data_IF_195947818251
#
_entry.id   IF_195947818251
#
_cell.length_a   1.000
_cell.length_b   1.000
_cell.length_c   1.000
_cell.angle_alpha   90.00
_cell.angle_beta   90.00
_cell.angle_gamma   90.00
#
_symmetry.space_group_name_H-M   'P 1'
#
loop_
_entity.id
_entity.type
_entity.pdbx_description
1 polymer ?
#
# COMPACT_ATOMS: atom_id res chain seq x y z
N UNK A 1 -1.26 -1.29 -12.46
CA UNK A 1 -2.51 -1.45 -12.68
C UNK A 1 -3.14 -0.38 -12.42
N UNK A 2 -3.83 0.93 -11.47
CA UNK A 2 -4.29 2.07 -11.80
C UNK A 2 -4.01 2.57 -12.82
N UNK A 3 -3.45 2.79 -13.55
CA UNK A 3 -3.08 3.65 -14.51
C UNK A 3 -3.52 2.74 -15.92
N UNK A 4 -3.19 1.34 -16.07
CA UNK A 4 -4.29 1.15 -16.74
C UNK A 4 -5.67 0.92 -16.76
N UNK A 5 -6.30 1.03 -15.91
CA UNK A 5 -7.56 0.79 -15.43
C UNK A 5 -7.95 2.46 -16.44
N UNK A 6 -7.17 3.48 -15.85
CA UNK A 6 -7.53 4.45 -16.78
C UNK A 6 -7.26 4.55 -18.18
N UNK A 7 -5.93 4.09 -18.61
CA UNK A 7 -5.98 3.76 -20.40
C UNK A 7 -7.07 2.88 -20.97
N UNK A 8 -7.45 1.93 -20.12
CA UNK A 8 -8.27 1.00 -20.79
C UNK A 8 -9.76 1.58 -20.74
N UNK A 9 -10.13 2.61 -19.70
CA UNK A 9 -11.77 3.22 -19.95
C UNK A 9 -11.17 4.28 -21.04
N UNK A 10 -10.15 4.81 -21.00
CA UNK A 10 -10.04 6.13 -22.56
C UNK A 10 -10.40 5.33 -23.76
N UNK A 11 -10.17 4.30 -24.09
CA UNK A 11 -10.10 3.51 -25.42
C UNK A 11 -11.47 3.51 -25.32
N UNK A 12 -12.14 2.22 -24.18
CA UNK A 12 -13.43 2.08 -24.53
C UNK A 12 -14.37 3.29 -24.39
N UNK A 13 -14.24 4.58 -24.00
CA UNK A 13 -15.20 5.30 -24.30
C UNK A 13 -14.15 6.55 -25.67
N UNK A 14 -13.64 6.28 -26.14
CA UNK A 14 -13.07 7.53 -26.93
C UNK A 14 -12.39 6.51 -28.37
N UNK A 15 -13.87 6.27 -28.80
CA UNK A 15 -13.41 5.12 -30.23
C UNK A 15 -12.31 4.15 -30.26
N UNK A 16 -11.94 3.39 -29.20
CA UNK A 16 -10.52 2.90 -29.56
C UNK A 16 -9.48 3.50 -29.64
N UNK A 17 -9.40 4.76 -29.45
CA UNK A 17 -8.01 5.54 -29.63
C UNK A 17 -7.20 5.64 -28.22
N UNK A 18 -6.09 5.32 -28.88
CA UNK A 18 -5.13 4.87 -27.21
C UNK A 18 -4.72 6.69 -26.78
N UNK A 19 -4.66 7.04 -25.59
CA UNK A 19 -4.11 8.24 -25.15
C UNK A 19 -2.80 8.95 -25.44
N UNK A 20 -2.95 10.06 -26.25
CA UNK A 20 -1.59 10.88 -26.50
C UNK A 20 -0.42 10.38 -25.41
N UNK A 21 0.82 10.78 -25.25
CA UNK A 21 1.90 10.45 -24.78
C UNK A 21 1.15 11.37 -23.64
N UNK A 22 1.21 13.03 -24.29
CA UNK A 22 0.64 13.99 -23.19
C UNK A 22 -0.35 13.74 -22.24
N UNK A 23 -0.64 12.90 -22.90
CA UNK A 23 -2.31 12.58 -21.89
C UNK A 23 -1.50 11.84 -20.53
N UNK A 24 -0.64 10.72 -21.09
CA UNK A 24 -0.32 9.64 -20.37
C UNK A 24 0.68 9.88 -19.29
N UNK A 25 1.71 11.55 -19.89
CA UNK A 25 2.22 11.91 -18.72
C UNK A 25 1.45 12.15 -17.53
N UNK A 26 0.70 13.22 -18.01
CA UNK A 26 -0.46 14.14 -17.00
C UNK A 26 -1.15 13.25 -16.21
N UNK A 27 -1.28 11.92 -16.34
CA UNK A 27 -1.45 11.20 -14.93
C UNK A 27 -0.64 10.97 -14.09
N UNK A 28 0.75 11.33 -14.20
CA UNK A 28 1.95 11.24 -13.60
C UNK A 28 2.02 9.44 -12.71
N UNK A 29 2.94 9.42 -11.45
CA UNK A 29 3.01 8.61 -10.55
C UNK A 29 2.32 8.91 -9.53
N UNK A 30 1.74 10.11 -9.18
CA UNK A 30 0.92 10.55 -8.20
C UNK A 30 -0.35 9.10 -7.73
N UNK A 31 -0.22 8.53 -7.08
CA UNK A 31 -1.33 6.85 -6.83
C UNK A 31 -2.57 7.91 -6.14
N UNK A 32 -2.63 8.41 -5.97
CA UNK A 32 -3.52 9.37 -4.83
C UNK A 32 -4.68 9.71 -5.51
N UNK A 33 -4.32 10.28 -7.20
CA UNK A 33 -4.50 11.20 -8.41
C UNK A 33 -5.57 10.01 -8.74
N UNK A 34 -4.33 8.62 -9.37
CA UNK A 34 -4.88 7.57 -10.02
C UNK A 34 -5.95 6.60 -9.33
N UNK A 35 -5.98 6.80 -7.99
CA UNK A 35 -7.13 5.96 -7.03
C UNK A 35 -8.31 7.12 -7.48
N UNK A 36 -8.50 7.94 -7.15
CA UNK A 36 -9.12 9.22 -7.25
C UNK A 36 -10.30 8.96 -9.13
N UNK A 37 -9.34 9.03 -9.97
CA UNK A 37 -9.47 8.78 -11.35
C UNK A 37 -10.23 6.83 -11.53
N UNK A 38 -9.90 6.25 -10.83
CA UNK A 38 -10.46 4.96 -10.82
C UNK A 38 -12.10 4.51 -10.05
N UNK A 39 -12.13 5.81 -9.27
CA UNK A 39 -13.11 6.18 -8.20
C UNK A 39 -14.27 6.36 -8.96
N UNK A 40 -13.41 7.59 -10.41
CA UNK A 40 -14.96 7.68 -11.26
C UNK A 40 -15.24 7.14 -12.32
N UNK A 41 -14.44 6.37 -12.29
CA UNK A 41 -14.58 4.99 -13.16
C UNK A 41 -15.70 4.32 -13.11
N UNK A 42 -15.18 3.63 -11.68
CA UNK A 42 -15.97 3.07 -10.66
C UNK A 42 -17.46 3.14 -10.72
N UNK A 43 -17.93 4.53 -10.28
CA UNK A 43 -19.30 5.50 -10.64
C UNK A 43 -19.64 5.11 -11.75
N UNK A 44 -18.98 5.46 -12.72
CA UNK A 44 -19.74 5.53 -14.25
C UNK A 44 -20.16 4.47 -14.88
N UNK A 45 -19.65 3.61 -14.45
CA UNK A 45 -19.62 1.96 -14.14
C UNK A 45 -20.61 1.17 -13.33
N UNK A 46 -21.17 1.91 -12.56
CA UNK A 46 -21.68 1.54 -11.07
C UNK A 46 -21.02 -0.04 -10.38
N UNK A 47 -19.57 0.41 -10.54
CA UNK A 47 -19.01 -0.45 -9.48
C UNK A 47 -18.35 0.02 -8.64
N UNK A 48 -18.96 -0.64 -6.87
CA UNK A 48 -18.63 -0.24 -5.76
C UNK A 48 -17.11 -0.03 -5.71
N UNK A 49 -15.85 0.74 -6.11
CA UNK A 49 -15.11 1.27 -5.14
C UNK A 49 -15.02 2.69 -4.70
N UNK A 50 -14.77 2.53 -2.82
CA UNK A 50 -14.74 3.46 -2.26
C UNK A 50 -13.96 4.87 -2.60
N UNK A 51 -14.84 5.98 -2.37
CA UNK A 51 -13.77 6.92 -2.29
C UNK A 51 -12.98 7.05 -1.32
N UNK A 52 -11.66 8.18 -1.74
CA UNK A 52 -10.62 7.75 -0.92
C UNK A 52 -11.12 8.17 0.66
N UNK A 53 -11.53 9.74 0.52
CA UNK A 53 -12.09 10.13 1.75
C UNK A 53 -13.09 9.19 2.81
N UNK A 54 -13.58 8.22 2.32
CA UNK A 54 -14.32 7.42 3.10
C UNK A 54 -13.32 6.43 3.38
N UNK A 55 -12.22 5.92 3.13
CA UNK A 55 -11.56 5.00 3.86
C UNK A 55 -10.90 5.25 4.78
N UNK A 56 -10.77 4.27 5.47
CA UNK A 56 -9.92 4.20 7.17
C UNK A 56 -9.12 5.07 7.13
N UNK A 57 -8.14 6.28 8.19
CA UNK A 57 -6.91 6.75 8.66
C UNK A 57 -5.81 6.04 7.86
N UNK A 58 -5.62 5.02 8.35
CA UNK A 58 -4.60 3.88 8.06
C UNK A 58 -4.15 3.48 6.92
N UNK A 59 -5.34 3.42 5.86
CA UNK A 59 -5.65 3.06 4.17
C UNK A 59 -5.35 4.52 3.61
N UNK A 60 -5.54 5.01 4.25
CA UNK A 60 -5.06 6.99 3.74
C UNK A 60 -3.86 7.23 3.40
N UNK A 61 -2.80 6.97 5.19
CA UNK A 61 -1.92 7.02 4.86
C UNK A 61 -0.80 5.99 3.93
N UNK A 62 -1.41 4.81 3.85
CA UNK A 62 -1.03 3.83 3.26
C UNK A 62 -0.70 4.53 1.91
N UNK A 63 -1.92 4.92 0.73
CA UNK A 63 -1.84 5.75 -0.19
C UNK A 63 -0.62 6.31 -0.64
N UNK A 64 -0.87 7.72 0.75
CA UNK A 64 -0.24 8.36 0.45
C UNK A 64 1.42 8.41 0.34
N UNK A 65 1.60 7.62 1.16
CA UNK A 65 2.97 6.99 1.53
C UNK A 65 3.28 6.40 0.04
N UNK A 66 2.39 5.50 -0.21
CA UNK A 66 2.95 5.06 -1.51
C UNK A 66 2.95 6.12 -2.68
N UNK A 67 2.14 7.27 -2.57
CA UNK A 67 2.20 8.08 -3.40
C UNK A 67 3.55 8.68 -3.83
N UNK A 68 3.77 9.45 -2.52
CA UNK A 68 4.99 10.09 -2.48
C UNK A 68 6.01 9.18 -2.86
N UNK A 69 6.28 7.94 -2.44
CA UNK A 69 7.29 7.18 -3.12
C UNK A 69 7.39 7.08 -4.17
N UNK A 70 6.49 6.69 -4.87
CA UNK A 70 6.54 6.39 -6.52
C UNK A 70 6.43 8.06 -7.18
N UNK A 71 6.26 8.92 -6.57
CA UNK A 71 6.75 10.38 -7.69
C UNK A 71 8.42 10.53 -7.15
N UNK A 72 9.43 10.12 -5.94
CA UNK A 72 10.50 10.58 -5.68
C UNK A 72 11.67 9.50 -6.08
N UNK A 73 11.20 8.53 -5.88
CA UNK A 73 11.92 7.12 -5.78
C UNK A 73 13.06 7.10 -7.12
N UNK A 74 13.61 7.74 -7.99
CA UNK A 74 14.29 7.89 -8.80
C UNK A 74 15.42 7.98 -8.13
N UNK A 75 15.70 9.50 -7.10
CA UNK A 75 16.92 9.72 -6.33
C UNK A 75 16.47 10.29 -4.48
N UNK A 76 15.60 9.61 -3.88
CA UNK A 76 15.41 10.25 -2.54
C UNK A 76 16.74 9.95 -1.85
N UNK A 77 17.18 8.51 -2.32
CA UNK A 77 18.42 8.53 -0.88
C UNK A 77 19.72 9.46 -1.32
N UNK A 78 19.90 10.05 -2.67
CA UNK A 78 21.30 11.31 -3.49
C UNK A 78 20.13 12.53 -3.27
N UNK A 79 18.81 12.76 -3.41
CA UNK A 79 18.40 13.93 -3.06
C UNK A 79 18.42 14.05 -1.59
N UNK A 80 18.15 13.34 -0.84
CA UNK A 80 18.22 13.09 0.77
C UNK A 80 20.21 13.93 1.50
N UNK A 81 20.90 13.49 0.67
CA UNK A 81 22.11 14.45 0.70
C UNK A 81 21.95 15.69 0.11
N UNK A 82 20.86 15.99 -0.16
CA UNK A 82 20.88 17.62 -0.50
C UNK A 82 20.46 18.16 0.64
N UNK A 83 20.97 19.61 1.39
CA UNK A 83 20.14 19.85 2.42
C UNK A 83 18.76 20.66 2.17
N UNK A 84 18.73 20.69 0.88
CA UNK A 84 17.20 20.88 0.02
C UNK A 84 16.26 20.69 -0.19
N UNK A 85 15.96 19.02 0.10
CA UNK A 85 14.88 17.89 -0.20
C UNK A 85 14.03 18.31 1.52
N UNK A 86 12.96 18.78 1.04
CA UNK A 86 11.23 18.83 1.75
C UNK A 86 10.80 17.86 1.77
N UNK A 87 11.09 16.98 1.04
CA UNK A 87 9.99 15.80 1.53
C UNK A 87 9.92 15.02 2.95
N UNK A 88 8.94 14.33 3.69
CA UNK A 88 9.03 13.76 4.51
C UNK A 88 9.60 12.74 4.67
N UNK A 89 10.37 11.77 5.04
CA UNK A 89 10.72 11.03 5.36
C UNK A 89 9.72 9.50 5.27
N UNK A 90 10.03 8.75 3.98
CA UNK A 90 9.26 7.59 3.82
C UNK A 90 9.37 6.51 5.46
N UNK A 91 10.56 6.93 5.70
CA UNK A 91 10.62 5.46 6.93
C UNK A 91 10.25 5.96 8.10
N UNK A 92 10.02 7.24 8.56
CA UNK A 92 9.24 7.86 9.56
C UNK A 92 7.65 7.58 9.24
N UNK A 93 7.05 8.12 8.12
CA UNK A 93 6.02 7.78 7.73
C UNK A 93 5.80 6.74 7.92
N UNK A 94 6.29 5.49 7.66
CA UNK A 94 5.77 4.03 7.24
C UNK A 94 6.21 3.65 9.50
N UNK A 95 7.15 4.08 9.62
CA UNK A 95 6.95 3.76 11.46
C UNK A 95 5.65 4.70 12.07
N UNK A 96 5.22 6.10 11.22
CA UNK A 96 3.97 6.46 12.14
C UNK A 96 3.05 5.20 11.29
N UNK A 97 2.70 4.88 10.67
CA UNK A 97 1.53 4.13 9.96
C UNK A 97 1.58 2.48 11.05
N UNK A 98 2.67 2.03 10.89
CA UNK A 98 3.28 0.91 12.04
C UNK A 98 2.32 0.95 13.33
N UNK A 99 2.72 2.18 13.87
CA UNK A 99 2.24 2.41 15.33
C UNK A 99 0.57 2.31 15.13
N UNK A 100 0.37 3.25 14.40
CA UNK A 100 -0.95 3.11 14.11
C UNK A 100 -2.19 1.66 13.86
N UNK A 101 -1.03 0.79 13.80
CA UNK A 101 -1.76 -0.59 13.68
C UNK A 101 -1.57 -1.68 14.40
N UNK A 102 -0.46 -1.16 14.93
CA UNK A 102 -0.22 -1.80 16.37
C UNK A 102 -1.15 -1.38 17.79
N UNK A 103 -1.57 0.45 17.45
CA UNK A 103 -2.72 0.21 18.36
C UNK A 103 -4.00 0.28 18.22
N UNK A 104 -4.45 0.10 16.77
CA UNK A 104 -5.50 0.17 16.56
C UNK A 104 -6.24 -1.46 16.07
N UNK A 105 -5.21 -1.78 15.62
CA UNK A 105 -5.39 -3.70 14.64
C UNK A 105 -4.75 -4.72 15.86
N UNK A 106 -3.70 -4.76 16.33
CA UNK A 106 -2.84 -5.66 16.68
C UNK A 106 -3.67 -6.01 18.23
N UNK A 107 -4.25 -7.20 18.63
CA UNK A 107 -4.71 -7.51 20.06
C UNK A 107 -3.41 -7.42 20.77
N UNK A 108 -3.93 -6.27 22.20
CA UNK A 108 -3.09 -6.09 23.23
C UNK A 108 -2.29 -7.47 23.98
N UNK A 109 -2.79 -8.30 24.03
CA UNK A 109 -2.45 -9.63 24.39
C UNK A 109 -1.60 -10.14 23.57
N UNK A 110 -1.03 -9.94 22.45
CA UNK A 110 0.01 -10.13 21.10
C UNK A 110 0.67 -9.36 21.48
N UNK A 111 0.73 -7.99 21.46
CA UNK A 111 2.05 -7.18 21.90
C UNK A 111 2.43 -7.48 23.10
N UNK A 112 1.49 -7.62 24.17
CA UNK A 112 2.32 -7.59 25.83
C UNK A 112 2.96 -9.35 25.49
N UNK A 113 2.56 -10.13 25.07
CA UNK A 113 3.19 -11.08 24.82
C UNK A 113 5.17 -11.01 24.48
N UNK A 114 5.04 -10.34 23.17
CA UNK A 114 5.84 -9.63 22.53
C UNK A 114 6.63 -9.08 23.74
N UNK A 115 6.43 -7.75 24.04
CA UNK A 115 7.32 -6.70 25.25
C UNK A 115 7.38 -7.73 26.79
N UNK A 116 6.58 -8.49 26.85
CA UNK A 116 7.07 -9.26 28.15
C UNK A 116 8.59 -10.16 27.83
N UNK A 117 8.16 -10.82 26.61
CA UNK A 117 9.49 -11.60 26.42
C UNK A 117 10.80 -10.78 25.98
N UNK A 118 10.77 -9.76 25.48
CA UNK A 118 11.83 -8.71 25.85
C UNK A 118 12.11 -7.90 26.46
N UNK A 119 11.74 -7.65 27.15
CA UNK A 119 11.60 -7.09 28.83
C UNK A 119 12.25 -8.27 29.72
N UNK A 120 12.19 -9.24 29.82
CA UNK A 120 12.74 -10.67 30.46
C UNK A 120 14.17 -11.12 29.84
N UNK A 121 14.38 -10.39 29.06
CA UNK A 121 15.61 -11.23 27.77
C UNK A 121 16.60 -9.45 28.54
N UNK A 122 16.34 -8.55 28.32
CA UNK A 122 16.41 -7.31 28.42
C UNK A 122 16.91 -7.19 29.59
N UNK A 123 16.29 -7.25 30.49
CA UNK A 123 16.93 -7.48 32.03
C UNK A 123 17.63 -8.56 32.46
N UNK A 124 18.26 -9.12 31.88
CA UNK A 124 18.83 -10.08 32.01
C UNK A 124 20.42 -10.29 31.52
N UNK A 125 20.32 -9.44 30.46
CA UNK A 125 21.24 -9.06 29.80
C UNK A 125 22.36 -7.21 29.62
N UNK A 126 20.80 -6.17 30.33
CA UNK A 126 21.64 -5.08 29.66
C UNK A 126 22.67 -4.57 30.51
N UNK A 127 23.32 -5.18 31.98
CA UNK A 127 24.53 -4.85 32.21
C UNK A 127 25.54 -5.23 31.63
N UNK A 128 25.52 -5.96 30.47
CA UNK A 128 26.82 -6.68 29.92
C UNK A 128 27.04 -6.22 28.60
N UNK A 129 25.61 -5.62 27.51
CA UNK A 129 24.98 -5.33 26.57
C UNK A 129 25.04 -4.13 25.92
N UNK A 130 25.72 -3.50 25.09
CA UNK A 130 25.41 -2.01 24.12
C UNK A 130 24.57 -2.15 23.05
N UNK A 131 23.63 -1.06 22.98
CA UNK A 131 22.64 -1.34 21.38
C UNK A 131 22.53 -0.03 20.94
N UNK A 132 23.00 -0.63 20.07
CA UNK A 132 23.81 0.58 18.66
C UNK A 132 22.79 0.44 17.58
N UNK A 133 21.38 0.97 17.62
CA UNK A 133 20.16 0.62 17.28
C UNK A 133 19.08 1.76 16.90
N UNK A 134 18.55 2.43 15.82
CA UNK A 134 18.00 3.92 15.69
C UNK A 134 16.57 2.36 14.93
N UNK A 135 15.60 3.53 15.35
CA UNK A 135 14.13 3.73 15.24
C UNK A 135 13.87 3.76 13.52
N UNK A 136 12.71 3.53 13.30
CA UNK A 136 12.35 4.01 11.71
C UNK A 136 12.42 5.96 11.37
N UNK A 137 12.27 6.35 12.75
CA UNK A 137 12.16 8.07 13.59
C UNK A 137 13.88 8.34 13.68
N UNK A 138 14.49 7.54 13.07
CA UNK A 138 16.25 7.47 13.82
C UNK A 138 16.17 8.12 14.84
N UNK A 139 15.53 7.81 16.36
CA UNK A 139 15.55 8.13 17.13
C UNK A 139 16.66 6.41 17.68
N UNK A 140 17.21 6.49 18.96
CA UNK A 140 17.94 5.79 20.05
C UNK A 140 17.41 4.82 20.14
N UNK A 141 17.57 3.56 19.74
CA UNK A 141 16.35 2.77 20.46
C UNK A 141 17.47 1.89 21.69
N UNK A 142 16.60 1.33 22.77
CA UNK A 142 17.04 0.30 24.45
C UNK A 142 16.92 -0.99 23.96
N UNK A 143 17.87 -1.49 24.54
CA UNK A 143 17.59 -3.02 24.22
C UNK A 143 16.35 -3.91 24.47
N UNK A 144 15.54 -3.48 24.92
CA UNK A 144 13.94 -3.51 25.19
C UNK A 144 13.42 -3.47 23.80
N UNK A 145 13.59 -2.20 23.42
CA UNK A 145 12.63 -2.23 22.29
C UNK A 145 13.51 -2.93 21.19
N UNK A 146 15.05 -2.66 21.06
CA UNK A 146 15.66 -3.52 19.76
C UNK A 146 15.30 -5.00 19.80
N UNK A 147 14.46 -5.47 21.09
CA UNK A 147 14.65 -6.87 21.31
C UNK A 147 12.97 -6.99 20.73
N UNK A 148 12.04 -6.51 21.15
CA UNK A 148 10.61 -6.22 20.69
C UNK A 148 10.40 -5.77 19.21
N UNK A 149 10.91 -4.62 18.99
CA UNK A 149 10.77 -4.50 17.39
C UNK A 149 10.64 -5.66 16.35
N UNK A 150 11.37 -6.43 15.98
CA UNK A 150 11.31 -7.77 15.33
C UNK A 150 9.69 -8.31 15.55
N UNK A 151 9.30 -8.63 16.33
CA UNK A 151 8.08 -9.29 16.78
C UNK A 151 6.59 -8.49 16.44
N UNK A 152 6.82 -7.00 16.94
CA UNK A 152 5.87 -5.81 16.78
C UNK A 152 5.81 -5.71 15.06
N UNK A 153 6.53 -5.13 14.86
CA UNK A 153 7.07 -5.49 12.85
C UNK A 153 6.32 -6.61 12.30
N UNK A 154 6.28 -7.73 12.71
CA UNK A 154 6.01 -9.18 11.73
C UNK A 154 4.67 -9.12 12.44
N UNK A 155 3.52 -8.89 13.63
CA UNK A 155 2.18 -8.65 13.77
C UNK A 155 2.14 -7.06 12.80
N UNK A 156 2.79 -6.12 13.34
CA UNK A 156 2.12 -5.03 12.31
C UNK A 156 2.08 -5.32 10.17
N UNK A 157 2.89 -5.73 10.09
CA UNK A 157 2.87 -6.27 8.91
C UNK A 157 1.97 -6.87 8.10
N UNK A 158 1.24 -8.28 9.47
CA UNK A 158 0.07 -8.75 8.66
C UNK A 158 -1.34 -7.94 8.44
N UNK A 159 -1.05 -7.12 9.32
CA UNK A 159 -2.39 -5.68 9.09
C UNK A 159 -2.19 -4.99 8.25
N UNK A 160 -1.15 -4.73 8.13
CA UNK A 160 -0.45 -3.59 6.83
C UNK A 160 -0.87 -4.14 5.53
N UNK A 161 -0.88 -5.74 5.24
CA UNK A 161 -1.20 -5.97 4.19
C UNK A 161 -2.57 -6.66 4.11
N UNK A 162 -3.21 -6.36 5.24
CA UNK A 162 -5.01 -6.42 4.58
C UNK A 162 -5.38 -5.26 4.62
N UNK A 163 -5.00 -4.27 5.06
CA UNK A 163 -4.86 -2.91 4.71
C UNK A 163 -4.94 -2.41 3.02
N UNK A 164 -3.58 -3.22 3.01
CA UNK A 164 -3.45 -3.05 1.11
C UNK A 164 -4.55 -4.25 0.57
N UNK A 165 -4.46 -5.19 0.67
CA UNK A 165 -5.53 -5.94 0.41
C UNK A 165 -7.12 -5.57 -0.08
N UNK A 166 -7.71 -4.61 0.75
CA UNK A 166 -8.77 -3.97 1.23
C UNK A 166 -8.92 -2.67 0.24
N UNK A 167 -8.12 -2.11 0.11
CA UNK A 167 -7.78 -1.52 -0.75
C UNK A 167 -8.07 -1.92 -2.63
N UNK A 168 -7.08 -2.67 -2.40
CA UNK A 168 -6.86 -3.35 -4.16
C UNK A 168 -8.38 -4.53 -4.20
N UNK A 169 -8.75 -5.07 -3.50
CA UNK A 169 -10.18 -6.05 -3.84
C UNK A 169 -11.42 -5.19 -4.45
N UNK A 170 -11.42 -3.46 -4.05
CA UNK A 170 -12.25 -3.06 -5.15
C UNK A 170 -11.95 -2.68 -6.37
N UNK A 171 -10.78 -2.72 -6.47
CA UNK A 171 -10.19 -2.44 -7.93
C UNK A 171 -10.37 -3.40 -8.80
N UNK A 172 -9.73 -4.63 -8.70
CA UNK A 172 -10.02 -6.51 -8.76
C UNK A 172 -11.18 -5.79 -9.49
N UNK A 173 -12.23 -5.41 -8.83
CA UNK A 173 -13.61 -5.87 -9.24
C UNK A 173 -13.80 -5.57 -10.61
N UNK A 174 -13.43 -3.94 -11.17
CA UNK A 174 -13.47 -2.27 -11.39
C UNK A 174 -12.91 -3.27 -12.54
N UNK A 175 -11.26 -3.70 -12.32
CA UNK A 175 -10.58 -4.41 -13.61
C UNK A 175 -10.97 -5.13 -13.97
N UNK A 176 -12.69 -6.59 -13.42
CA UNK A 176 -12.99 -7.49 -14.28
C UNK A 176 -14.03 -7.08 -15.18
N UNK A 177 -15.20 -5.67 -14.21
CA UNK A 177 -15.80 -5.26 -15.65
C UNK A 177 -15.09 -4.44 -16.14
N UNK A 178 -13.66 -3.72 -16.87
CA UNK A 178 -13.07 -3.46 -17.71
C UNK A 178 -12.42 -4.57 -18.73
N UNK A 179 -12.32 -5.45 -18.04
CA UNK A 179 -11.82 -6.34 -19.22
C UNK A 179 -13.19 -7.45 -19.67
N UNK A 180 -14.25 -7.21 -18.68
CA UNK A 180 -15.43 -7.77 -19.80
C UNK A 180 -15.71 -7.05 -20.86
N UNK A 181 -15.71 -5.73 -20.67
CA UNK A 181 -15.72 -4.83 -21.44
C UNK A 181 -15.72 -4.84 -22.89
N UNK A 182 -13.96 -5.45 -22.95
CA UNK A 182 -13.21 -5.68 -24.04
C UNK A 182 -14.32 -6.43 -25.40
N UNK A 183 -14.94 -7.76 -24.31
CA UNK A 183 -15.48 -8.56 -25.23
C UNK A 183 -16.96 -8.36 -25.86
N UNK A 184 -17.57 -6.89 -25.15
CA UNK A 184 -18.66 -5.78 -26.00
C UNK A 184 -18.20 -5.12 -27.00
N UNK A 185 -17.46 -4.92 -27.07
CA UNK A 185 -16.26 -4.15 -28.26
C UNK A 185 -16.52 -4.74 -29.75
N UNK A 186 -17.71 -4.53 -30.49
CA UNK A 186 -17.50 -5.18 -31.89
C UNK A 186 -16.28 -5.39 -32.59
N UNK A 187 -14.92 -6.12 -32.05
CA UNK A 187 -13.67 -6.24 -32.50
C UNK A 187 -14.05 -7.84 -32.56
N UNK A 188 -12.66 -8.22 -33.92
CA UNK A 188 -12.36 -9.28 -33.43
C UNK A 188 -11.53 -10.19 -32.43
N UNK A 189 -10.89 -9.35 -31.46
CA UNK A 189 -10.20 -9.71 -30.90
C UNK A 189 -10.25 -8.57 -29.52
N UNK A 190 -10.05 -8.78 -28.01
CA UNK A 190 -10.04 -7.84 -27.38
C UNK A 190 -9.07 -6.64 -27.85
N UNK A 191 -9.67 -5.73 -27.45
CA UNK A 191 -8.49 -4.38 -27.74
C UNK A 191 -7.48 -3.99 -26.90
N UNK A 192 -7.67 -4.49 -25.31
CA UNK A 192 -6.66 -4.79 -24.42
C UNK A 192 -6.43 -6.04 -23.48
N UNK A 193 -5.53 -5.64 -23.17
CA UNK A 193 -4.89 -7.13 -22.21
C UNK A 193 -6.15 -7.23 -21.42
N UNK A 194 -6.54 -8.15 -20.76
CA UNK A 194 -7.45 -9.13 -19.58
C UNK A 194 -6.54 -8.75 -18.53
N UNK A 195 -6.79 -8.12 -17.65
CA UNK A 195 -5.39 -7.55 -16.49
C UNK A 195 -6.43 -8.36 -15.75
N UNK A 196 -7.32 -8.69 -15.46
CA UNK A 196 -7.96 -9.31 -14.20
C UNK A 196 -7.14 -10.99 -13.67
N UNK A 197 -6.82 -11.23 -14.60
CA UNK A 197 -5.64 -12.64 -14.56
C UNK A 197 -4.90 -12.14 -13.32
N UNK A 198 -3.78 -11.62 -13.51
CA UNK A 198 -2.95 -11.19 -12.79
C UNK A 198 -3.33 -11.14 -11.36
N UNK A 199 -4.27 -10.59 -10.61
CA UNK A 199 -5.17 -10.45 -9.48
C UNK A 199 -6.09 -10.50 -8.78
N UNK A 200 -6.71 -12.30 -9.97
CA UNK A 200 -7.57 -12.57 -8.58
C UNK A 200 -7.28 -13.51 -7.48
N UNK A 201 -6.31 -13.63 -7.20
CA UNK A 201 -5.37 -14.20 -6.11
C UNK A 201 -6.12 -12.97 -4.79
N UNK A 202 -6.12 -12.02 -5.23
CA UNK A 202 -6.67 -10.61 -3.95
C UNK A 202 -7.85 -11.09 -3.77
N UNK A 203 -8.04 -11.74 -2.60
CA UNK A 203 -9.19 -12.47 -1.67
C UNK A 203 -9.50 -11.51 -0.35
N UNK A 204 -10.50 -10.98 -0.27
CA UNK A 204 -11.04 -10.40 0.87
C UNK A 204 -11.47 -11.18 2.36
N UNK A 205 -10.93 -12.05 2.41
CA UNK A 205 -10.87 -13.04 3.99
C UNK A 205 -9.75 -12.71 4.58
N UNK A 206 -10.26 -12.20 5.91
CA UNK A 206 -9.09 -11.46 6.86
C UNK A 206 -8.44 -12.98 7.60
N UNK A 207 -9.17 -13.71 7.83
CA UNK A 207 -8.23 -14.78 8.49
C UNK A 207 -6.91 -15.45 7.96
N UNK A 208 -7.14 -15.60 6.20
CA UNK A 208 -6.39 -15.97 5.19
C UNK A 208 -5.17 -15.14 4.68
N UNK A 209 -5.82 -13.78 4.73
CA UNK A 209 -4.49 -12.58 5.12
C UNK A 209 -3.64 -12.65 6.05
N UNK A 210 -4.14 -12.71 7.69
CA UNK A 210 -3.16 -12.81 8.19
C UNK A 210 -2.76 -13.85 9.01
N UNK A 211 -2.40 -14.67 7.95
CA UNK A 211 -2.14 -16.33 8.33
C UNK A 211 -1.16 -16.50 7.21
N UNK A 212 -1.22 -15.46 5.87
CA UNK A 212 -0.67 -16.06 4.66
C UNK A 212 0.67 -15.27 5.42
N UNK A 213 1.93 -16.26 4.89
CA UNK A 213 3.63 -15.74 5.00
C UNK A 213 4.12 -15.07 3.69
N UNK A 214 3.45 -15.91 2.76
CA UNK A 214 3.96 -15.28 1.20
C UNK A 214 2.71 -15.24 0.08
N UNK A 215 3.35 -14.24 -0.84
CA UNK A 215 1.91 -13.97 -1.61
C UNK A 215 2.73 -13.85 -2.56
N UNK A 216 1.73 -14.38 -3.65
CA UNK A 216 2.23 -14.82 -5.58
C UNK A 216 3.11 -13.52 -5.58
#
# INVERSE_FOLDING_TARGET
MLKALVIIEHIATNNLSVPTKNKLKSYGHNIQELYDQCVKIANARSVAVPDRHSLNPIQKEIISLLSDFAQTTRYFNLDGLNPSHVGRDPLDHWGQIVTAILEKDVPKAQKEKILNQSNLIASAIDDITITIMHGLDKTPLSTEEALALPGLHDQAAKYAVLHVVKILVPLRELTSELSHLAYTLNTPEPVFPQMQEFIQWLWDDRQYILRKKRWP
#
